data_IF_210568467923
#
_entry.id   IF_210568467923
#
_cell.length_a   1.000
_cell.length_b   1.000
_cell.length_c   1.000
_cell.angle_alpha   90.00
_cell.angle_beta   90.00
_cell.angle_gamma   90.00
#
_symmetry.space_group_name_H-M   'P 1'
#
loop_
_entity.id
_entity.type
_entity.pdbx_description
1 polymer ?
#
# COMPACT_ATOMS: atom_id res chain seq x y z
N UNK A 1 -21.28 59.86 -19.60
CA UNK A 1 -22.13 60.59 -18.63
C UNK A 1 -21.73 60.16 -17.84
N UNK A 2 -20.90 60.94 -16.89
CA UNK A 2 -21.02 61.92 -15.41
C UNK A 2 -22.33 61.41 -14.42
N UNK A 3 -21.10 61.02 -13.03
CA UNK A 3 -21.35 61.67 -12.04
C UNK A 3 -20.63 61.46 -11.00
N UNK A 4 -19.58 62.11 -10.73
CA UNK A 4 -18.87 62.54 -9.63
C UNK A 4 -20.07 62.63 -8.50
N UNK A 5 -19.71 62.68 -6.97
CA UNK A 5 -20.13 63.28 -5.98
C UNK A 5 -19.27 62.56 -4.39
N UNK A 6 -19.07 62.89 -3.47
CA UNK A 6 -18.26 64.14 -2.77
C UNK A 6 -18.11 63.58 -1.62
N UNK A 7 -16.78 64.36 -1.59
CA UNK A 7 -16.29 64.20 0.06
C UNK A 7 -16.93 64.69 1.65
N UNK A 8 -16.96 64.00 2.82
CA UNK A 8 -17.03 64.98 3.56
C UNK A 8 -15.74 64.99 4.62
N UNK A 9 -15.10 65.78 4.73
CA UNK A 9 -13.78 65.59 5.87
C UNK A 9 -14.51 66.58 6.76
N UNK A 10 -14.59 65.99 7.86
CA UNK A 10 -14.65 66.72 9.32
C UNK A 10 -13.72 66.96 10.59
N UNK A 11 -12.37 67.76 10.28
CA UNK A 11 -11.53 68.20 11.09
C UNK A 11 -12.44 68.72 12.51
N UNK A 12 -12.12 68.15 14.03
CA UNK A 12 -12.26 68.72 14.77
C UNK A 12 -10.94 68.62 15.88
N UNK A 13 -10.50 69.95 16.22
CA UNK A 13 -9.41 70.39 17.22
C UNK A 13 -9.02 69.48 18.43
N UNK A 14 -7.59 69.78 18.21
CA UNK A 14 -7.00 69.97 19.74
C UNK A 14 -7.12 70.47 21.32
N UNK A 15 -7.13 69.88 22.38
CA UNK A 15 -6.92 70.66 23.24
C UNK A 15 -5.70 70.06 24.29
N UNK A 16 -4.41 70.31 24.43
CA UNK A 16 -3.45 69.77 25.31
C UNK A 16 -3.68 70.00 26.54
N UNK A 17 -4.03 69.27 27.74
CA UNK A 17 -3.69 69.15 29.23
C UNK A 17 -2.63 68.40 29.40
N UNK A 18 -1.31 68.73 29.46
CA UNK A 18 0.01 68.57 30.33
C UNK A 18 -0.45 67.82 31.85
N UNK A 19 0.11 66.56 31.95
CA UNK A 19 0.09 66.39 33.65
C UNK A 19 0.99 65.21 33.26
N UNK A 20 2.22 64.99 33.68
CA UNK A 20 3.05 63.91 34.36
C UNK A 20 3.11 62.80 34.95
N UNK A 21 2.98 61.88 34.85
CA UNK A 21 3.88 61.31 36.11
C UNK A 21 4.54 59.37 35.41
N UNK A 22 5.03 59.07 35.52
CA UNK A 22 6.20 57.92 35.27
C UNK A 22 5.70 56.49 35.32
N UNK A 23 5.12 55.80 34.14
CA UNK A 23 5.61 54.53 34.53
C UNK A 23 5.94 53.58 33.22
N UNK A 24 7.30 53.64 32.58
CA UNK A 24 7.30 52.56 31.32
C UNK A 24 6.76 51.57 31.76
N UNK A 25 5.79 50.88 31.14
CA UNK A 25 5.61 49.78 31.09
C UNK A 25 5.52 49.37 30.01
N UNK A 26 5.92 49.65 28.53
CA UNK A 26 5.67 48.99 27.58
C UNK A 26 5.95 47.41 27.62
N UNK A 27 5.18 46.80 27.96
CA UNK A 27 4.32 45.49 27.58
C UNK A 27 4.01 45.88 25.65
N UNK A 28 4.65 45.91 24.84
CA UNK A 28 4.57 45.83 23.10
C UNK A 28 4.17 44.59 23.24
N UNK A 29 2.62 43.84 23.50
CA UNK A 29 1.81 42.97 22.71
C UNK A 29 1.81 43.06 21.87
N UNK A 30 1.84 42.49 21.06
CA UNK A 30 1.53 42.57 19.78
C UNK A 30 -0.11 41.89 19.48
N UNK A 31 -0.86 42.76 18.73
CA UNK A 31 -2.21 42.50 19.09
C UNK A 31 -2.57 40.73 18.48
N UNK A 32 -2.54 40.48 19.36
CA UNK A 32 -3.07 38.85 19.54
C UNK A 32 -4.68 38.64 18.09
N UNK A 33 -4.21 38.22 17.16
CA UNK A 33 -4.61 37.74 15.75
C UNK A 33 -6.28 36.83 16.86
N UNK A 34 -7.14 37.25 16.50
CA UNK A 34 -8.25 35.93 17.24
C UNK A 34 -8.69 34.96 16.07
N UNK A 35 -8.62 34.29 16.83
CA UNK A 35 -9.01 32.81 15.69
C UNK A 35 -10.20 32.77 15.30
N UNK A 36 -10.89 32.45 14.58
CA UNK A 36 -12.38 32.28 13.66
C UNK A 36 -12.63 30.79 13.73
N UNK A 37 -11.74 29.67 13.32
CA UNK A 37 -12.32 28.46 12.84
C UNK A 37 -10.60 27.53 12.61
N UNK A 38 -10.74 26.25 12.52
CA UNK A 38 -9.98 25.58 12.44
C UNK A 38 -10.74 24.72 11.67
N UNK A 39 -10.00 24.18 10.83
CA UNK A 39 -10.28 23.08 9.38
C UNK A 39 -9.12 22.22 9.55
N UNK A 40 -9.89 20.98 9.14
CA UNK A 40 -9.05 19.68 8.34
C UNK A 40 -9.10 19.70 6.65
N UNK A 41 -8.22 19.14 6.05
CA UNK A 41 -8.43 18.54 5.10
C UNK A 41 -9.26 17.65 4.68
N UNK A 42 -9.18 16.75 5.46
CA UNK A 42 -10.30 15.58 5.66
C UNK A 42 -11.10 15.15 6.86
N UNK A 43 -12.71 15.00 6.44
CA UNK A 43 -13.49 15.08 8.02
C UNK A 43 -13.47 13.45 8.22
N UNK A 44 -13.55 12.60 7.51
CA UNK A 44 -13.52 11.16 7.82
C UNK A 44 -12.16 10.31 6.91
N UNK A 45 -11.83 9.43 7.70
CA UNK A 45 -10.70 8.88 7.13
C UNK A 45 -10.25 7.24 7.36
N UNK A 46 -10.32 5.98 6.09
CA UNK A 46 -10.52 5.26 6.78
C UNK A 46 -8.93 4.64 6.14
N UNK A 47 -8.59 3.73 7.36
CA UNK A 47 -7.15 3.30 7.40
C UNK A 47 -7.25 1.54 7.98
N UNK A 48 -6.29 1.03 6.94
CA UNK A 48 -5.91 -0.44 7.43
C UNK A 48 -5.32 -0.61 8.68
N UNK A 49 -5.39 -1.37 9.57
CA UNK A 49 -4.00 -2.02 10.68
C UNK A 49 -2.79 -1.56 10.24
N UNK A 50 -1.91 -1.24 10.87
CA UNK A 50 -0.62 -0.04 10.04
C UNK A 50 -0.46 0.76 9.38
N UNK A 51 -1.81 1.14 8.87
CA UNK A 51 -1.68 2.00 7.82
C UNK A 51 -1.59 3.29 8.13
N UNK A 52 -0.99 4.26 7.78
CA UNK A 52 -0.76 5.90 7.92
C UNK A 52 -1.40 7.35 6.85
N UNK A 53 -1.65 7.80 7.62
CA UNK A 53 -2.50 9.02 6.22
C UNK A 53 -2.29 10.18 7.44
N UNK A 54 -1.89 11.65 6.51
CA UNK A 54 -2.00 12.49 7.33
C UNK A 54 -2.67 13.92 7.28
N UNK A 55 -3.50 14.31 8.34
CA UNK A 55 -4.37 15.23 8.57
C UNK A 55 -3.38 16.56 8.45
N UNK A 56 -4.33 17.26 7.44
CA UNK A 56 -3.24 18.88 7.40
C UNK A 56 -5.04 20.19 8.58
N UNK A 57 -4.09 20.70 9.29
CA UNK A 57 -4.91 21.91 10.10
C UNK A 57 -4.77 22.71 9.51
N UNK A 58 -5.71 23.57 9.19
CA UNK A 58 -5.84 24.89 8.40
C UNK A 58 -6.33 26.27 9.90
N UNK A 59 -5.61 26.87 10.25
CA UNK A 59 -6.17 27.91 11.05
C UNK A 59 -6.33 29.15 10.19
N UNK A 60 -7.97 30.00 10.71
CA UNK A 60 -8.09 31.44 10.25
C UNK A 60 -8.40 32.61 10.76
N UNK A 61 -7.79 33.60 10.59
CA UNK A 61 -7.55 33.93 9.63
C UNK A 61 -5.93 33.44 9.49
N UNK A 62 -4.91 33.80 7.83
CA UNK A 62 -4.26 33.07 8.05
C UNK A 62 -2.97 33.86 8.60
N UNK A 63 -2.98 34.62 9.33
CA UNK A 63 -2.40 35.56 9.82
C UNK A 63 -1.77 35.50 11.57
N UNK A 64 -3.43 34.78 12.19
CA UNK A 64 -3.30 33.56 13.11
C UNK A 64 -1.97 32.90 13.29
N UNK A 65 -1.98 32.49 14.93
CA UNK A 65 -1.15 31.62 15.30
C UNK A 65 -1.51 29.90 14.58
N UNK A 66 -1.12 29.25 13.57
CA UNK A 66 -1.44 28.29 13.30
C UNK A 66 -1.00 26.84 13.63
N UNK A 67 -0.16 27.11 14.89
CA UNK A 67 -0.34 25.66 15.51
C UNK A 67 -1.41 25.36 16.34
N UNK A 68 -1.47 23.76 15.62
CA UNK A 68 -2.47 23.40 16.46
C UNK A 68 -1.87 22.14 17.65
N UNK A 69 -2.79 21.71 18.17
CA UNK A 69 -2.18 20.31 19.55
C UNK A 69 -3.53 19.17 18.38
N UNK A 70 -2.99 17.78 18.43
CA UNK A 70 -3.62 16.55 18.11
C UNK A 70 -4.07 15.65 19.33
N UNK A 71 -5.30 15.17 19.31
CA UNK A 71 -5.38 14.41 20.19
C UNK A 71 -6.43 13.07 19.56
N UNK A 72 -6.36 11.84 19.94
CA UNK A 72 -6.72 10.92 19.47
C UNK A 72 -8.07 10.21 20.94
N UNK A 73 -9.54 10.37 20.36
CA UNK A 73 -10.06 9.84 21.08
C UNK A 73 -10.26 8.18 21.85
N UNK A 74 -9.60 7.48 21.24
CA UNK A 74 -8.65 6.49 21.17
C UNK A 74 -7.34 6.33 20.93
N UNK A 75 -6.47 6.43 21.47
CA UNK A 75 -5.17 5.56 20.99
C UNK A 75 -5.15 4.17 20.92
N UNK A 76 -5.61 3.08 21.23
CA UNK A 76 -5.66 2.01 20.82
C UNK A 76 -6.27 1.53 19.77
N UNK A 77 -6.77 2.30 19.02
CA UNK A 77 -7.75 1.98 18.18
C UNK A 77 -6.69 2.76 16.82
N UNK A 78 -6.59 4.16 17.21
CA UNK A 78 -5.45 5.38 16.37
C UNK A 78 -4.88 6.07 16.91
N UNK A 79 -3.66 5.99 16.55
CA UNK A 79 -2.72 7.12 17.09
C UNK A 79 -2.67 8.63 16.02
N UNK A 80 -2.25 9.86 17.27
CA UNK A 80 -1.85 10.73 16.05
C UNK A 80 -0.77 11.71 16.67
N UNK A 81 0.17 11.83 15.42
CA UNK A 81 1.28 12.53 15.74
C UNK A 81 1.86 13.92 14.70
N UNK A 82 1.85 15.18 14.88
CA UNK A 82 1.70 16.10 14.29
C UNK A 82 0.97 15.70 12.89
N UNK A 83 0.16 15.32 13.09
CA UNK A 83 -1.30 15.17 11.88
C UNK A 83 -1.27 14.02 11.68
N UNK A 84 0.06 13.06 11.62
CA UNK A 84 -0.08 11.75 10.99
C UNK A 84 -1.04 10.41 11.67
N UNK A 85 -1.68 10.34 11.27
CA UNK A 85 -2.37 9.44 12.10
C UNK A 85 -2.35 7.97 11.76
N UNK A 86 -2.02 7.03 12.79
CA UNK A 86 -1.63 5.69 12.37
C UNK A 86 -2.60 4.69 12.68
N UNK A 87 -3.17 3.99 12.08
CA UNK A 87 -4.32 2.81 12.38
C UNK A 87 -3.51 1.43 13.18
N UNK A 88 -4.17 1.31 14.93
CA UNK A 88 -3.61 0.43 15.27
C UNK A 88 -4.28 -1.01 15.75
N UNK A 89 -5.72 -0.72 16.04
CA UNK A 89 -6.90 -2.19 15.82
C UNK A 89 -7.65 -1.61 15.31
N UNK A 90 -8.67 -2.66 15.33
CA UNK A 90 -9.72 -2.12 14.18
C UNK A 90 -10.99 -1.32 15.09
N UNK A 91 -11.50 -0.78 14.71
CA UNK A 91 -12.38 0.30 15.00
C UNK A 91 -12.25 1.46 14.71
N UNK A 92 -13.20 2.58 15.89
CA UNK A 92 -14.00 4.18 15.52
C UNK A 92 -13.11 4.90 16.58
N UNK A 93 -12.34 5.97 15.99
CA UNK A 93 -11.61 6.85 16.68
C UNK A 93 -11.50 8.46 16.41
N UNK A 94 -12.09 9.07 17.20
CA UNK A 94 -12.06 10.63 16.59
C UNK A 94 -10.58 11.15 17.16
N UNK A 95 -10.22 11.78 15.84
CA UNK A 95 -9.09 12.63 15.66
C UNK A 95 -8.79 13.96 15.81
N UNK A 96 -8.80 14.77 16.91
CA UNK A 96 -9.46 16.33 17.05
C UNK A 96 -8.09 16.98 17.04
N UNK A 97 -7.80 18.42 15.94
CA UNK A 97 -6.82 19.31 15.76
C UNK A 97 -7.57 20.34 16.88
N UNK A 98 -6.62 21.13 17.98
CA UNK A 98 -7.51 22.23 18.62
C UNK A 98 -5.83 23.16 18.43
N UNK A 99 -6.60 24.45 17.85
CA UNK A 99 -5.37 25.89 17.77
C UNK A 99 -5.02 26.05 19.31
N UNK A 100 -3.96 26.26 19.74
CA UNK A 100 -3.05 26.75 20.63
C UNK A 100 -3.41 27.64 21.18
N UNK A 101 -3.90 29.02 19.99
CA UNK A 101 -4.75 30.12 20.71
C UNK A 101 -6.37 30.01 20.47
N UNK A 102 -6.99 30.50 21.08
CA UNK A 102 -9.11 30.81 21.47
C UNK A 102 -9.35 29.34 21.39
N UNK A 103 -8.46 27.63 21.56
CA UNK A 103 -9.13 26.71 21.66
C UNK A 103 -10.43 26.37 20.81
N UNK A 104 -10.19 27.36 19.33
CA UNK A 104 -11.16 25.75 18.15
C UNK A 104 -10.39 25.01 17.98
N UNK A 105 -11.74 24.07 17.63
CA UNK A 105 -11.37 22.55 17.17
C UNK A 105 -11.88 22.36 15.74
N UNK A 106 -11.28 21.38 15.39
CA UNK A 106 -11.84 20.63 14.13
C UNK A 106 -11.82 18.98 14.32
N UNK A 107 -12.48 18.34 14.12
CA UNK A 107 -12.75 16.97 14.04
C UNK A 107 -12.01 15.96 12.77
N UNK A 108 -11.81 14.49 12.79
CA UNK A 108 -12.06 13.92 11.65
C UNK A 108 -12.01 12.40 12.25
N UNK A 109 -13.51 11.92 12.13
CA UNK A 109 -14.27 10.70 12.25
C UNK A 109 -12.97 9.65 11.38
N UNK A 110 -12.08 8.20 12.14
CA UNK A 110 -10.85 7.78 11.74
C UNK A 110 -11.67 6.09 11.57
N UNK A 111 -11.74 5.83 10.68
CA UNK A 111 -11.93 3.98 10.74
C UNK A 111 -11.18 3.36 10.18
N UNK A 112 -10.84 2.33 11.28
CA UNK A 112 -9.88 1.41 11.46
C UNK A 112 -10.51 0.14 10.97
N UNK A 113 -9.93 -0.34 9.92
CA UNK A 113 -10.36 -2.14 9.43
C UNK A 113 -9.03 -2.99 9.63
N UNK A 114 -9.62 -4.01 10.68
CA UNK A 114 -8.88 -4.64 10.82
C UNK A 114 -8.41 -5.73 9.41
N UNK A 115 -7.02 -6.09 9.45
CA UNK A 115 -5.94 -6.84 8.24
C UNK A 115 -7.62 -7.96 8.25
N UNK A 116 -7.68 -8.28 6.66
CA UNK A 116 -8.77 -9.55 6.92
C UNK A 116 -7.78 -10.39 6.57
N UNK A 117 -8.20 -12.12 7.45
CA UNK A 117 -7.45 -13.77 8.01
C UNK A 117 -7.95 -14.40 6.92
N UNK A 118 -7.23 -15.25 6.18
CA UNK A 118 -7.58 -16.46 4.82
C UNK A 118 -7.29 -17.27 5.49
N UNK A 119 -7.80 -18.62 5.16
CA UNK A 119 -7.42 -19.53 5.01
C UNK A 119 -6.57 -20.47 4.34
N UNK A 120 -6.19 -21.50 3.99
CA UNK A 120 -5.15 -22.25 2.92
C UNK A 120 -6.60 -22.91 1.87
N UNK A 121 -6.73 -22.27 0.34
CA UNK A 121 -7.87 -22.99 -0.02
C UNK A 121 -8.64 -21.42 -0.40
N UNK A 122 -8.67 -20.52 0.55
CA UNK A 122 -9.66 -19.45 0.32
C UNK A 122 -9.64 -18.53 -0.75
N UNK A 123 -10.81 -17.72 -1.54
CA UNK A 123 -10.40 -17.20 -2.94
C UNK A 123 -9.80 -15.70 -2.36
N UNK A 124 -8.97 -15.14 -3.04
CA UNK A 124 -8.26 -13.72 -2.98
C UNK A 124 -8.91 -12.66 -4.13
N UNK A 125 -9.47 -11.53 -3.52
CA UNK A 125 -9.05 -10.92 -2.22
C UNK A 125 -10.70 -11.30 -1.61
N UNK A 126 -11.68 -12.07 -1.37
CA UNK A 126 -12.93 -12.53 -0.72
C UNK A 126 -13.07 -13.95 -1.34
N UNK A 127 -12.54 -14.33 0.09
CA UNK A 127 -12.68 -15.69 0.43
C UNK A 127 -13.78 -16.74 0.16
N UNK A 128 -14.92 -16.28 -0.36
CA UNK A 128 -16.18 -17.06 -0.40
C UNK A 128 -16.45 -16.78 -1.65
N UNK A 129 -16.08 -15.47 -2.12
CA UNK A 129 -16.53 -14.94 -3.90
C UNK A 129 -15.55 -15.40 -5.05
N UNK A 130 -15.76 -16.44 -5.77
CA UNK A 130 -14.97 -16.81 -6.88
C UNK A 130 -14.97 -16.11 -8.09
N UNK A 131 -16.24 -15.41 -7.72
CA UNK A 131 -16.17 -14.21 -9.17
C UNK A 131 -15.36 -13.27 -9.31
N UNK A 132 -15.03 -12.44 -7.81
CA UNK A 132 -13.97 -11.44 -8.06
C UNK A 132 -13.01 -12.04 -7.76
N UNK A 133 -12.47 -13.25 -7.55
CA UNK A 133 -11.09 -14.01 -7.29
C UNK A 133 -10.10 -13.61 -8.60
N UNK A 134 -8.81 -13.40 -7.84
CA UNK A 134 -7.67 -13.08 -8.34
C UNK A 134 -6.39 -14.25 -8.64
N UNK A 135 -6.96 -14.86 -7.52
CA UNK A 135 -5.82 -16.18 -7.29
C UNK A 135 -7.04 -16.99 -5.91
N UNK A 136 -5.88 -18.04 -5.30
CA UNK A 136 -6.36 -18.67 -4.55
C UNK A 136 -4.79 -19.01 -3.38
N UNK A 137 -5.77 -18.38 -2.06
CA UNK A 137 -4.11 -18.55 -0.77
C UNK A 137 -3.94 -20.17 -0.78
N UNK A 138 -2.80 -19.96 -0.97
CA UNK A 138 -1.97 -21.03 -0.81
C UNK A 138 -0.83 -21.54 0.78
N UNK A 139 -0.81 -20.41 0.73
CA UNK A 139 -0.04 -20.29 2.27
C UNK A 139 -0.44 -19.29 3.40
N UNK A 140 -0.20 -19.17 4.90
CA UNK A 140 -1.23 -18.31 5.60
C UNK A 140 -0.14 -18.43 7.28
N UNK A 141 -0.01 -17.14 7.58
CA UNK A 141 0.60 -17.01 8.47
C UNK A 141 0.13 -15.91 9.61
N UNK A 142 0.42 -15.73 10.69
CA UNK A 142 0.05 -14.75 11.83
C UNK A 142 -1.71 -14.95 11.55
N UNK A 143 -1.82 -15.85 11.98
CA UNK A 143 -3.12 -16.19 12.18
C UNK A 143 -4.47 -15.97 10.88
N UNK A 144 -3.67 -16.17 9.79
CA UNK A 144 -4.70 -16.12 7.79
C UNK A 144 -3.94 -14.68 8.17
N UNK A 145 -3.35 -13.67 8.69
CA UNK A 145 -3.50 -12.02 8.14
C UNK A 145 -2.37 -11.49 7.08
N UNK A 146 -0.94 -13.11 7.12
CA UNK A 146 -0.45 -12.67 6.35
C UNK A 146 -0.23 -14.18 5.02
N UNK A 147 -0.35 -14.38 3.53
CA UNK A 147 0.08 -15.30 3.83
C UNK A 147 0.73 -15.16 1.76
N UNK A 148 0.82 -16.20 1.14
CA UNK A 148 0.45 -16.43 -0.41
C UNK A 148 -0.54 -16.96 -1.20
N UNK A 149 -0.87 -15.99 -2.27
CA UNK A 149 -1.77 -16.26 -3.19
C UNK A 149 -1.36 -16.67 -4.79
N UNK A 150 -2.21 -17.42 -5.24
CA UNK A 150 -1.58 -17.93 -6.17
C UNK A 150 -2.06 -17.77 -7.43
N UNK A 151 -2.16 -17.14 -8.37
CA UNK A 151 -2.78 -16.60 -9.88
C UNK A 151 -4.11 -17.22 -10.58
N UNK A 152 -5.15 -17.34 -11.12
CA UNK A 152 -6.09 -18.16 -11.38
C UNK A 152 -5.30 -18.30 -12.79
N UNK A 153 -4.91 -17.77 -13.38
CA UNK A 153 -5.02 -17.96 -14.64
C UNK A 153 -3.00 -18.38 -15.14
N UNK A 154 -2.64 -18.57 -16.01
CA UNK A 154 -1.39 -19.08 -16.32
C UNK A 154 -0.95 -18.73 -18.08
N UNK A 155 0.53 -18.59 -18.07
CA UNK A 155 0.59 -18.17 -19.63
C UNK A 155 2.01 -19.18 -19.90
N UNK A 156 2.18 -19.00 -21.07
CA UNK A 156 3.71 -20.20 -21.53
C UNK A 156 4.09 -19.34 -21.92
N UNK A 157 5.67 -18.96 -21.63
CA UNK A 157 6.75 -17.83 -21.89
C UNK A 157 8.07 -18.12 -21.75
N UNK A 158 8.96 -17.55 -22.48
CA UNK A 158 10.23 -17.96 -22.05
C UNK A 158 10.67 -17.25 -20.69
N UNK A 159 11.76 -17.51 -19.98
CA UNK A 159 12.25 -17.04 -19.04
C UNK A 159 12.73 -15.50 -19.37
N UNK A 160 13.95 -15.81 -20.29
CA UNK A 160 14.37 -14.61 -20.62
C UNK A 160 14.64 -15.03 -22.79
N UNK A 161 14.47 -14.07 -23.52
CA UNK A 161 15.10 -14.11 -24.98
C UNK A 161 16.80 -13.33 -24.92
N UNK A 162 17.07 -13.21 -23.70
CA UNK A 162 18.98 -13.18 -24.24
C UNK A 162 19.67 -13.70 -23.17
N UNK A 163 20.69 -13.90 -23.41
CA UNK A 163 21.28 -14.39 -21.97
C UNK A 163 21.54 -13.07 -21.25
N UNK A 164 21.62 -13.67 -19.63
CA UNK A 164 21.93 -12.95 -18.46
C UNK A 164 23.01 -12.60 -17.57
N UNK A 165 23.78 -11.85 -17.02
CA UNK A 165 24.64 -11.60 -16.40
C UNK A 165 24.46 -11.08 -15.11
N UNK A 166 23.21 -11.60 -14.57
CA UNK A 166 22.95 -11.06 -13.17
C UNK A 166 22.73 -12.22 -12.41
N UNK A 167 22.84 -12.57 -10.94
CA UNK A 167 21.92 -13.43 -9.94
C UNK A 167 20.44 -13.00 -9.46
N UNK A 168 19.50 -13.55 -9.56
CA UNK A 168 18.69 -13.84 -8.71
C UNK A 168 18.42 -15.69 -8.28
N UNK A 169 18.70 -15.33 -7.39
CA UNK A 169 19.14 -16.90 -6.33
C UNK A 169 18.56 -16.99 -5.12
N UNK A 170 17.76 -16.07 -4.46
CA UNK A 170 16.65 -16.19 -3.15
C UNK A 170 15.95 -17.42 -3.48
N UNK A 171 16.38 -18.56 -2.53
CA UNK A 171 15.43 -19.42 -3.11
C UNK A 171 13.97 -19.75 -2.78
N UNK A 172 13.76 -18.47 -1.37
CA UNK A 172 12.21 -18.41 -0.68
C UNK A 172 11.78 -17.14 -1.18
N UNK A 173 12.05 -16.31 -2.05
CA UNK A 173 11.88 -14.85 -1.65
C UNK A 173 11.63 -14.85 -3.51
N UNK A 174 10.99 -15.12 -4.25
CA UNK A 174 10.28 -14.98 -5.75
C UNK A 174 10.28 -13.29 -5.80
N UNK A 175 9.92 -12.31 -4.50
CA UNK A 175 9.79 -10.98 -5.23
C UNK A 175 10.69 -10.45 -4.98
N UNK A 176 11.48 -10.70 -4.75
CA UNK A 176 13.15 -10.12 -4.27
C UNK A 176 13.62 -10.39 -5.47
N UNK A 177 13.39 -11.86 -6.13
CA UNK A 177 14.04 -11.85 -7.79
C UNK A 177 13.75 -11.27 -8.09
N UNK A 178 12.15 -11.10 -8.40
CA UNK A 178 11.86 -10.49 -9.43
C UNK A 178 12.21 -9.04 -9.47
N UNK A 179 11.88 -8.89 -8.68
CA UNK A 179 12.81 -6.98 -8.64
C UNK A 179 14.09 -6.99 -9.24
N UNK A 180 15.20 -7.91 -8.87
CA UNK A 180 16.61 -8.12 -9.71
C UNK A 180 16.17 -8.52 -11.39
N UNK A 181 15.56 -8.80 -11.49
CA UNK A 181 14.85 -9.42 -12.62
C UNK A 181 14.67 -7.97 -13.61
N UNK A 182 13.46 -7.01 -12.93
CA UNK A 182 12.46 -5.98 -13.65
C UNK A 182 13.41 -4.95 -13.18
N UNK A 183 14.70 -5.20 -12.32
CA UNK A 183 15.58 -3.70 -12.64
C UNK A 183 16.45 -3.48 -14.22
N UNK A 184 16.50 -4.94 -14.62
CA UNK A 184 17.35 -4.73 -16.08
C UNK A 184 16.77 -3.57 -16.92
N UNK A 185 18.06 -3.77 -17.74
CA UNK A 185 17.51 -2.45 -18.79
C UNK A 185 16.41 -3.84 -19.73
N UNK A 186 15.48 -2.84 -20.33
CA UNK A 186 14.43 -3.27 -21.26
C UNK A 186 13.56 -4.44 -20.57
N UNK A 187 13.89 -4.74 -19.79
CA UNK A 187 12.84 -5.95 -18.65
C UNK A 187 12.00 -6.65 -19.02
N UNK A 188 10.59 -5.86 -19.26
CA UNK A 188 9.36 -6.38 -20.10
C UNK A 188 9.92 -7.11 -21.32
N UNK A 189 10.57 -6.95 -22.21
CA UNK A 189 11.01 -7.30 -23.28
C UNK A 189 11.80 -8.52 -23.77
N UNK A 190 12.47 -8.64 -22.02
CA UNK A 190 13.95 -9.28 -21.90
C UNK A 190 13.19 -10.55 -21.24
N UNK A 191 12.57 -10.30 -20.56
CA UNK A 191 12.05 -11.28 -19.41
C UNK A 191 10.63 -11.34 -19.21
N UNK A 192 9.72 -11.92 -20.32
CA UNK A 192 8.34 -12.40 -20.53
C UNK A 192 8.01 -12.95 -19.23
N UNK A 193 8.17 -13.88 -18.82
CA UNK A 193 7.71 -14.58 -17.53
C UNK A 193 8.00 -13.90 -16.72
N UNK A 194 8.87 -12.88 -15.63
CA UNK A 194 8.45 -12.11 -14.82
C UNK A 194 7.85 -10.66 -15.32
N UNK A 195 8.16 -10.37 -16.61
CA UNK A 195 6.94 -9.02 -16.82
C UNK A 195 5.46 -9.79 -16.83
N UNK A 196 5.55 -10.70 -17.19
CA UNK A 196 3.53 -11.40 -17.27
C UNK A 196 3.11 -11.42 -15.87
N UNK A 197 4.38 -11.82 -15.02
CA UNK A 197 3.59 -11.57 -13.61
C UNK A 197 3.11 -10.09 -12.91
N UNK A 198 4.60 -9.44 -13.06
CA UNK A 198 4.28 -7.98 -12.88
C UNK A 198 3.04 -7.23 -13.81
N UNK A 199 2.53 -7.70 -14.57
CA UNK A 199 1.80 -6.91 -15.41
C UNK A 199 0.72 -6.89 -14.77
N UNK A 200 0.37 -8.17 -13.70
CA UNK A 200 -1.24 -8.14 -13.20
C UNK A 200 -1.23 -7.42 -12.05
N UNK A 201 -0.36 -6.65 -11.56
CA UNK A 201 -0.71 -5.38 -10.85
C UNK A 201 0.28 -5.14 -9.44
N UNK A 202 0.30 -4.53 -8.60
CA UNK A 202 1.32 -4.15 -7.46
C UNK A 202 1.43 -5.28 -6.91
N UNK A 203 2.52 -5.88 -6.85
CA UNK A 203 3.16 -7.26 -5.50
C UNK A 203 2.93 -8.55 -6.44
N UNK A 204 2.20 -8.49 -7.73
CA UNK A 204 2.56 -9.78 -8.40
C UNK A 204 4.18 -9.98 -8.82
N UNK A 205 4.90 -11.19 -8.78
CA UNK A 205 5.81 -11.62 -8.62
C UNK A 205 6.03 -13.03 -9.35
N UNK A 206 7.23 -13.97 -10.06
CA UNK A 206 7.49 -14.88 -10.65
C UNK A 206 7.90 -15.56 -9.17
N UNK A 207 7.19 -16.62 -8.94
CA UNK A 207 7.71 -17.61 -7.67
C UNK A 207 9.16 -18.04 -7.99
N UNK A 208 9.77 -18.12 -6.32
CA UNK A 208 11.15 -18.94 -5.99
C UNK A 208 10.66 -19.92 -6.38
N UNK A 209 12.16 -21.20 -6.54
CA UNK A 209 11.88 -22.37 -6.45
C UNK A 209 11.26 -22.66 -5.31
N UNK A 210 11.51 -22.22 -4.40
CA UNK A 210 11.34 -23.26 -2.67
C UNK A 210 9.55 -22.50 -2.68
N UNK A 211 8.71 -21.27 -2.91
CA UNK A 211 7.70 -21.10 -3.08
C UNK A 211 6.73 -22.19 -3.78
N UNK A 212 7.20 -22.57 -4.73
CA UNK A 212 6.83 -23.27 -6.36
C UNK A 212 7.08 -24.94 -5.16
N UNK A 213 8.10 -25.10 -4.58
CA UNK A 213 8.16 -26.66 -4.01
C UNK A 213 6.81 -26.40 -2.98
N UNK A 214 6.48 -25.68 -2.25
CA UNK A 214 5.88 -25.74 -1.58
C UNK A 214 4.05 -25.21 -1.17
N UNK A 215 3.77 -24.68 -2.80
CA UNK A 215 2.86 -24.99 -3.18
C UNK A 215 2.06 -26.31 -3.93
N UNK A 216 3.41 -26.83 -4.77
CA UNK A 216 3.74 -28.27 -5.01
C UNK A 216 3.19 -29.23 -4.61
N UNK A 217 3.75 -29.05 -2.79
CA UNK A 217 3.02 -30.30 -1.93
C UNK A 217 2.11 -30.41 -1.46
N UNK A 218 1.54 -28.57 -1.38
CA UNK A 218 0.32 -28.44 -0.96
C UNK A 218 -0.80 -29.25 -2.32
N UNK A 219 -0.56 -29.16 -3.31
CA UNK A 219 -1.16 -29.57 -4.49
C UNK A 219 -1.23 -30.92 -4.86
N UNK A 220 -0.19 -31.79 -4.66
CA UNK A 220 -0.58 -33.28 -4.51
C UNK A 220 -1.29 -33.53 -3.76
N UNK A 221 -1.32 -33.33 -2.38
CA UNK A 221 -2.65 -33.55 -1.91
C UNK A 221 -3.96 -33.25 -1.96
N UNK A 222 -4.25 -32.11 -2.69
CA UNK A 222 -5.25 -31.56 -3.13
C UNK A 222 -5.75 -31.11 -4.31
N UNK A 223 -5.24 -31.92 -5.30
CA UNK A 223 -5.17 -31.14 -6.47
C UNK A 223 -6.37 -31.22 -6.98
N UNK A 224 -7.70 -31.89 -6.57
CA UNK A 224 -9.03 -32.06 -7.02
C UNK A 224 -9.46 -30.43 -6.52
N UNK A 225 -9.42 -30.43 -5.05
CA UNK A 225 -9.66 -29.48 -4.54
C UNK A 225 -9.55 -27.87 -5.60
N UNK A 226 -8.13 -28.00 -5.21
CA UNK A 226 -7.38 -26.53 -5.78
C UNK A 226 -8.40 -26.44 -7.41
N UNK A 227 -8.27 -27.30 -8.29
CA UNK A 227 -8.73 -27.38 -9.51
C UNK A 227 -9.69 -27.32 -9.89
N UNK A 228 -10.75 -28.03 -8.80
CA UNK A 228 -12.04 -27.10 -9.05
C UNK A 228 -12.36 -25.91 -8.32
N UNK A 229 -11.93 -25.17 -7.44
CA UNK A 229 -11.30 -23.78 -7.33
C UNK A 229 -11.15 -22.86 -8.53
N UNK A 230 -9.98 -23.50 -9.01
CA UNK A 230 -9.71 -22.67 -10.07
C UNK A 230 -10.18 -22.45 -11.47
N UNK A 231 -11.09 -23.45 -11.51
CA UNK A 231 -12.02 -23.53 -12.77
C UNK A 231 -13.68 -22.67 -12.24
N UNK A 232 -13.94 -22.90 -11.10
CA UNK A 232 -15.08 -22.06 -10.75
C UNK A 232 -14.84 -20.61 -10.32
N UNK A 233 -13.55 -20.22 -10.42
CA UNK A 233 -13.25 -18.77 -10.43
C UNK A 233 -12.63 -18.65 -12.10
N UNK A 234 -13.11 -19.00 -12.78
CA UNK A 234 -12.85 -19.09 -14.53
C UNK A 234 -11.59 -19.09 -14.84
N UNK A 235 -10.73 -19.96 -14.18
CA UNK A 235 -9.03 -19.65 -13.81
C UNK A 235 -8.79 -21.39 -14.79
N UNK A 236 -7.04 -21.29 -14.79
CA UNK A 236 -6.77 -22.65 -15.60
C UNK A 236 -6.79 -23.84 -14.30
N UNK A 237 -6.90 -24.88 -14.88
CA UNK A 237 -6.67 -25.90 -13.73
C UNK A 237 -5.02 -26.22 -13.81
N UNK A 238 -4.45 -26.91 -13.19
CA UNK A 238 -3.16 -27.56 -12.97
C UNK A 238 -3.21 -28.88 -13.42
N UNK A 239 -2.21 -29.47 -14.06
CA UNK A 239 -1.76 -30.73 -14.16
C UNK A 239 -0.81 -31.13 -13.70
N UNK A 240 -0.86 -32.05 -12.97
CA UNK A 240 0.55 -32.68 -12.14
C UNK A 240 0.78 -34.41 -13.06
N UNK A 241 0.32 -34.54 -14.36
CA UNK A 241 0.24 -36.05 -15.04
C UNK A 241 1.82 -36.04 -15.87
N UNK A 242 2.52 -35.27 -16.21
CA UNK A 242 3.82 -35.33 -17.13
C UNK A 242 4.76 -34.79 -16.79
N UNK A 243 5.88 -35.09 -16.99
CA UNK A 243 6.84 -34.27 -16.84
C UNK A 243 7.33 -33.15 -17.74
N UNK A 244 5.84 -32.90 -18.59
CA UNK A 244 5.59 -31.56 -19.31
C UNK A 244 5.23 -30.44 -18.48
N UNK A 245 4.39 -30.50 -17.50
CA UNK A 245 4.07 -29.22 -16.67
C UNK A 245 5.23 -28.38 -15.84
N UNK A 246 6.28 -28.52 -16.71
CA UNK A 246 7.26 -27.21 -15.57
C UNK A 246 6.77 -26.11 -15.66
N UNK A 247 6.80 -25.38 -14.82
CA UNK A 247 6.88 -23.87 -14.23
C UNK A 247 8.23 -23.34 -14.01
N UNK A 248 8.07 -21.73 -14.81
CA UNK A 248 9.28 -21.19 -14.06
C UNK A 248 9.53 -20.84 -12.97
N UNK A 249 10.51 -20.73 -12.57
CA UNK A 249 11.04 -19.97 -11.15
C UNK A 249 11.51 -18.97 -11.36
N UNK A 250 11.60 -18.29 -10.16
CA UNK A 250 12.46 -16.56 -10.55
C UNK A 250 14.04 -16.50 -10.51
N UNK A 251 14.39 -18.03 -10.03
CA UNK A 251 16.02 -18.12 -9.59
C UNK A 251 16.40 -18.29 -11.10
N UNK A 252 17.58 -18.04 -11.17
CA UNK A 252 19.00 -17.91 -12.25
C UNK A 252 19.58 -19.45 -11.18
N UNK A 253 20.12 -20.09 -12.63
CA UNK A 253 21.17 -21.28 -11.99
C UNK A 253 22.57 -20.49 -12.49
N UNK A 254 23.85 -21.32 -11.70
CA UNK A 254 25.19 -20.52 -11.92
C UNK A 254 25.62 -20.83 -13.31
N UNK A 255 24.98 -20.79 -14.14
CA UNK A 255 25.18 -20.46 -15.91
C UNK A 255 24.71 -19.48 -16.29
N UNK A 256 25.27 -18.62 -17.07
CA UNK A 256 24.11 -17.06 -17.44
C UNK A 256 23.74 -17.48 -18.82
N UNK A 257 22.84 -19.03 -18.87
CA UNK A 257 21.88 -19.38 -19.92
C UNK A 257 21.24 -20.20 -19.28
N UNK A 258 21.07 -20.64 -18.10
CA UNK A 258 19.79 -21.05 -17.23
C UNK A 258 18.97 -20.63 -16.77
N UNK A 259 18.20 -20.99 -16.49
CA UNK A 259 16.90 -20.38 -15.27
C UNK A 259 16.29 -21.86 -14.97
N UNK A 260 15.81 -22.22 -13.47
CA UNK A 260 15.28 -23.02 -12.94
C UNK A 260 13.67 -23.00 -13.02
N UNK A 261 13.41 -24.44 -13.52
CA UNK A 261 12.35 -24.87 -13.78
C UNK A 261 11.69 -26.22 -12.46
N UNK A 262 10.41 -25.69 -12.13
CA UNK A 262 9.90 -26.43 -11.47
C UNK A 262 8.61 -27.59 -12.03
N UNK A 263 8.69 -28.49 -11.94
CA UNK A 263 7.43 -29.79 -12.22
C UNK A 263 6.77 -30.03 -11.17
N UNK A 264 5.72 -30.51 -11.02
CA UNK A 264 4.42 -30.64 -10.27
C UNK A 264 4.35 -31.89 -9.25
N UNK A 265 5.61 -32.97 -9.64
CA UNK A 265 6.06 -34.10 -8.81
C UNK A 265 7.07 -33.53 -7.65
N UNK A 266 7.68 -32.25 -7.56
CA UNK A 266 8.09 -31.67 -6.49
C UNK A 266 10.16 -31.79 -6.56
N UNK A 267 10.46 -31.83 -7.77
CA UNK A 267 11.90 -31.84 -8.45
C UNK A 267 11.64 -30.53 -9.18
N UNK A 268 13.17 -30.22 -9.39
CA UNK A 268 13.44 -28.94 -10.08
C UNK A 268 14.25 -29.79 -11.13
N UNK A 269 14.32 -28.62 -12.06
CA UNK A 269 16.13 -28.92 -13.02
C UNK A 269 16.38 -27.57 -13.34
N UNK A 270 17.63 -27.81 -14.29
CA UNK A 270 17.66 -25.93 -15.07
C UNK A 270 17.54 -26.35 -16.72
N UNK A 271 16.94 -25.52 -17.09
CA UNK A 271 17.07 -25.37 -18.60
C UNK A 271 17.50 -24.15 -19.80
N UNK A 272 17.88 -24.08 -20.60
CA UNK A 272 18.01 -23.00 -21.27
C UNK A 272 16.83 -22.06 -21.26
N UNK A 273 17.21 -20.75 -20.88
CA UNK A 273 16.09 -20.03 -20.36
C UNK A 273 15.35 -19.37 -21.88
N UNK A 274 15.76 -19.65 -23.02
CA UNK A 274 15.03 -19.85 -24.37
C UNK A 274 13.84 -20.37 -24.70
N UNK A 275 13.22 -21.42 -23.57
CA UNK A 275 12.37 -22.25 -23.61
C UNK A 275 11.81 -21.92 -23.24
N UNK A 276 10.12 -22.03 -23.69
CA UNK A 276 8.63 -21.79 -23.63
C UNK A 276 8.21 -22.95 -22.30
N UNK A 277 8.12 -22.41 -21.42
CA UNK A 277 7.46 -23.02 -20.09
C UNK A 277 6.15 -22.38 -19.29
N UNK A 278 5.47 -23.00 -18.85
CA UNK A 278 4.59 -22.08 -18.12
C UNK A 278 4.99 -21.16 -16.77
N UNK A 279 3.79 -20.18 -16.50
CA UNK A 279 3.82 -19.45 -15.57
C UNK A 279 3.22 -19.21 -14.79
N UNK A 280 2.85 -19.55 -13.70
CA UNK A 280 2.09 -18.74 -12.90
C UNK A 280 2.27 -17.58 -11.68
N UNK A 281 1.94 -16.52 -11.54
CA UNK A 281 2.33 -15.46 -10.55
C UNK A 281 1.71 -15.61 -9.60
N UNK A 282 2.74 -15.29 -8.41
CA UNK A 282 2.75 -14.74 -7.13
C UNK A 282 2.12 -13.89 -6.40
N UNK A 283 1.61 -13.71 -5.20
CA UNK A 283 1.52 -12.35 -4.90
C UNK A 283 1.68 -12.56 -3.25
N UNK A 284 2.10 -12.13 -2.36
CA UNK A 284 1.99 -11.78 -0.87
C UNK A 284 1.24 -10.72 -0.34
N UNK A 285 0.39 -11.37 0.76
CA UNK A 285 -0.43 -10.40 1.33
C UNK A 285 -0.10 -10.40 2.92
#
# INVERSE_FOLDING_TARGET
MKKFRHYALLLFAVMAVSACSKDNDETNSTPKVEIEKVELNQTALNLNVGEEKTLTATVTPSDANQTVTWESSNETIATVKDGTVTGKTAGTATITATAKDGGKTATCKVEVTGLKAYNVGDYYPDADDSSTAVGIVFQTTNGGVHGKVISLDETTAQWSTVNHDFTADDYNDGAANTKIIMEQAEADTKYPAAAWCVAKGIGWYLPAMGELQEFGRILRENVTTYNTKFTNAGGTAISLETRKDYYWASNTDSGSDSAILFYGGGGYTSTNNKENYRVRAYYAY
#
